data_IF_225282550072
#
_entry.id   IF_225282550072
#
_cell.length_a   1.000
_cell.length_b   1.000
_cell.length_c   1.000
_cell.angle_alpha   90.00
_cell.angle_beta   90.00
_cell.angle_gamma   90.00
#
_symmetry.space_group_name_H-M   'P 1'
#
loop_
_entity.id
_entity.type
_entity.pdbx_description
1 polymer ?
#
# COMPACT_ATOMS: atom_id res chain seq x y z
N UNK A 1 49.11 29.13 48.36
CA UNK A 1 47.09 29.30 47.52
C UNK A 1 47.40 29.10 46.07
N UNK A 2 46.69 28.11 45.37
CA UNK A 2 46.56 27.93 44.39
C UNK A 2 45.16 28.39 43.31
N UNK A 3 44.56 29.28 42.41
CA UNK A 3 43.37 29.29 42.01
C UNK A 3 43.10 27.92 41.78
N UNK A 4 41.83 27.37 41.71
CA UNK A 4 41.34 26.87 40.81
C UNK A 4 40.56 26.95 39.30
N UNK A 5 40.32 26.57 38.42
CA UNK A 5 39.52 27.00 37.07
C UNK A 5 38.11 27.07 37.35
N UNK A 6 37.17 28.26 36.99
CA UNK A 6 35.45 27.61 37.29
C UNK A 6 35.40 27.21 35.82
N UNK A 7 34.79 25.84 36.01
CA UNK A 7 33.95 25.23 34.58
C UNK A 7 32.68 26.07 34.02
N UNK A 8 32.84 26.71 33.09
CA UNK A 8 31.49 27.19 32.58
C UNK A 8 30.30 26.18 32.27
N UNK A 9 29.21 26.41 32.70
CA UNK A 9 28.20 26.32 32.48
C UNK A 9 27.62 25.79 30.95
N UNK A 10 27.75 24.33 30.10
CA UNK A 10 27.44 24.06 29.15
C UNK A 10 25.81 24.09 28.59
N UNK A 11 24.77 25.09 28.12
CA UNK A 11 23.25 24.91 28.28
C UNK A 11 23.13 23.96 26.85
N UNK A 12 23.07 22.58 27.11
CA UNK A 12 22.50 22.42 26.63
C UNK A 12 21.06 22.03 25.66
N UNK A 13 20.78 22.74 24.28
CA UNK A 13 19.23 22.93 24.16
C UNK A 13 18.64 21.73 24.26
N UNK A 14 17.54 21.75 25.03
CA UNK A 14 16.90 20.28 25.17
C UNK A 14 15.74 20.66 23.89
N UNK A 15 16.14 19.14 23.02
CA UNK A 15 15.14 18.87 21.80
C UNK A 15 13.61 18.58 22.46
N UNK A 16 12.75 19.54 21.69
CA UNK A 16 11.36 19.78 22.06
C UNK A 16 10.99 18.55 20.67
N UNK A 17 11.00 17.41 21.07
CA UNK A 17 10.43 16.64 20.00
C UNK A 17 8.78 16.97 19.99
N UNK A 18 7.86 16.09 19.08
CA UNK A 18 6.66 16.61 18.79
C UNK A 18 5.64 15.74 20.16
N UNK A 19 4.90 16.31 20.52
CA UNK A 19 4.11 15.09 21.65
C UNK A 19 3.10 14.13 20.56
N UNK A 20 3.64 12.64 21.12
CA UNK A 20 2.89 11.57 20.36
C UNK A 20 1.12 12.17 20.63
N UNK A 21 0.03 12.99 22.24
CA UNK A 21 -1.22 13.16 21.93
C UNK A 21 -1.23 14.23 20.61
N UNK A 22 -0.50 14.86 20.00
CA UNK A 22 -0.87 15.30 18.34
C UNK A 22 -1.21 14.61 17.39
N UNK A 23 -1.22 13.12 17.46
CA UNK A 23 -1.45 12.60 16.54
C UNK A 23 -2.86 12.38 15.86
N UNK A 24 -3.25 12.68 16.95
CA UNK A 24 -4.65 12.24 17.49
C UNK A 24 -5.75 13.47 17.07
N UNK A 25 -5.23 14.74 16.64
CA UNK A 25 -5.96 15.85 16.54
C UNK A 25 -6.22 16.25 14.71
N UNK A 26 -5.06 15.28 14.07
CA UNK A 26 -4.92 15.31 12.67
C UNK A 26 -6.51 14.32 11.86
N UNK A 27 -6.94 13.56 12.56
CA UNK A 27 -7.78 12.13 11.88
C UNK A 27 -9.16 13.17 11.45
N UNK A 28 -9.81 14.18 11.76
CA UNK A 28 -10.96 14.82 11.04
C UNK A 28 -10.55 16.07 10.04
N UNK A 29 -9.15 15.83 9.46
CA UNK A 29 -8.91 16.93 8.16
C UNK A 29 -8.03 16.20 7.35
N UNK A 30 -9.03 15.51 6.70
CA UNK A 30 -8.36 14.55 5.47
C UNK A 30 -9.57 14.68 3.75
N UNK A 31 -10.26 15.49 4.62
CA UNK A 31 -11.22 16.03 2.79
C UNK A 31 -10.34 17.19 1.96
N UNK A 32 -9.32 16.37 1.34
CA UNK A 32 -8.90 16.88 0.45
C UNK A 32 -8.04 15.82 -0.78
N UNK A 33 -8.80 15.83 -2.05
CA UNK A 33 -7.90 15.39 -2.94
C UNK A 33 -6.52 15.63 -3.22
N UNK A 34 -5.78 15.49 -2.19
CA UNK A 34 -3.80 15.21 -2.47
C UNK A 34 -3.96 14.35 -3.38
N UNK A 35 -3.88 14.94 -4.63
CA UNK A 35 -3.35 14.09 -5.86
C UNK A 35 -1.69 13.74 -5.53
N UNK A 36 -1.61 12.60 -5.36
CA UNK A 36 -0.40 11.67 -5.10
C UNK A 36 0.38 12.07 -6.26
N UNK A 37 1.20 12.62 -5.96
CA UNK A 37 2.90 13.22 -6.71
C UNK A 37 3.59 11.99 -6.30
N UNK A 38 3.87 11.37 -7.46
CA UNK A 38 4.46 10.21 -7.71
C UNK A 38 5.89 9.13 -6.24
N UNK A 39 5.19 8.17 -5.56
CA UNK A 39 6.41 7.55 -5.44
C UNK A 39 6.61 6.31 -6.35
N UNK A 40 7.87 6.98 -7.59
CA UNK A 40 8.26 5.87 -8.33
C UNK A 40 9.22 5.32 -7.52
N UNK A 41 9.20 4.08 -7.26
CA UNK A 41 10.17 2.84 -6.46
C UNK A 41 8.95 1.87 -5.83
N UNK A 42 9.44 0.41 -6.95
CA UNK A 42 10.90 0.25 -6.60
C UNK A 42 10.72 -0.78 -7.97
N UNK A 43 11.42 -0.41 -9.23
CA UNK A 43 11.97 -1.25 -10.27
C UNK A 43 13.08 -2.67 -9.25
N UNK A 44 12.32 -3.26 -9.03
CA UNK A 44 13.16 -4.44 -7.96
C UNK A 44 13.90 -5.50 -9.49
N UNK A 45 14.79 -4.93 -10.06
CA UNK A 45 14.95 -5.75 -10.98
C UNK A 45 15.74 -7.07 -9.69
N UNK A 46 15.76 -8.09 -10.02
CA UNK A 46 16.55 -9.09 -9.42
C UNK A 46 15.94 -10.16 -9.37
N UNK A 47 15.97 -11.18 -10.48
CA UNK A 47 15.37 -12.41 -10.70
C UNK A 47 14.99 -13.49 -12.05
N UNK A 48 15.64 -13.74 -13.08
CA UNK A 48 15.34 -14.43 -14.21
C UNK A 48 14.84 -14.34 -15.78
N UNK A 49 14.93 -14.81 -16.53
CA UNK A 49 14.50 -14.16 -17.83
C UNK A 49 13.08 -15.24 -17.59
N UNK A 50 12.24 -15.79 -16.94
CA UNK A 50 10.84 -16.17 -16.52
C UNK A 50 10.38 -15.63 -15.11
N UNK A 51 10.43 -14.35 -15.15
CA UNK A 51 9.95 -13.19 -14.39
C UNK A 51 8.32 -12.85 -15.02
N UNK A 52 7.00 -12.94 -14.55
CA UNK A 52 5.92 -12.95 -15.59
C UNK A 52 5.94 -11.20 -15.39
N UNK A 53 5.48 -11.09 -16.84
CA UNK A 53 5.34 -9.66 -17.17
C UNK A 53 4.20 -8.82 -16.32
N UNK A 54 4.52 -8.12 -15.29
CA UNK A 54 3.38 -7.33 -14.40
C UNK A 54 2.59 -6.49 -15.19
N UNK A 55 1.67 -5.89 -15.22
CA UNK A 55 0.58 -4.85 -15.65
C UNK A 55 0.42 -4.22 -14.74
N UNK A 56 0.86 -3.06 -14.30
CA UNK A 56 0.17 -1.82 -13.62
C UNK A 56 -1.26 -2.10 -13.70
N UNK A 57 -2.06 -1.68 -12.90
CA UNK A 57 -3.60 -1.36 -12.88
C UNK A 57 -3.84 -0.36 -12.03
N UNK A 58 -4.55 0.51 -11.87
CA UNK A 58 -5.36 1.70 -10.69
C UNK A 58 -6.58 1.61 -10.64
N UNK A 59 -6.98 1.34 -9.57
CA UNK A 59 -8.31 0.91 -9.07
C UNK A 59 -8.99 2.17 -7.95
N UNK A 60 -10.11 1.83 -8.00
CA UNK A 60 -11.03 2.65 -7.37
C UNK A 60 -11.64 2.38 -6.53
N UNK A 61 -11.32 2.12 -4.99
CA UNK A 61 -11.77 1.17 -3.43
C UNK A 61 -12.75 2.05 -3.25
N UNK A 62 -13.55 1.59 -2.48
CA UNK A 62 -13.71 2.17 -1.05
C UNK A 62 -13.01 2.75 0.06
N UNK A 63 -12.80 3.66 0.79
CA UNK A 63 -11.29 4.11 1.69
C UNK A 63 -11.97 3.14 2.93
N UNK A 64 -12.70 2.75 3.32
CA UNK A 64 -13.26 1.72 4.20
C UNK A 64 -12.69 0.22 3.69
N UNK A 65 -12.66 -0.08 2.55
CA UNK A 65 -12.26 -1.19 2.02
C UNK A 65 -10.80 -1.39 2.01
N UNK A 66 -10.23 -0.61 1.63
CA UNK A 66 -8.85 -0.05 1.16
C UNK A 66 -8.14 -0.50 2.93
N UNK A 67 -8.86 0.38 4.05
CA UNK A 67 -7.84 0.91 4.91
C UNK A 67 -8.25 -0.84 5.83
N UNK A 68 -9.41 -1.57 5.96
CA UNK A 68 -9.15 -2.93 6.49
C UNK A 68 -8.49 -3.29 5.71
N UNK A 69 -8.01 -3.78 3.86
CA UNK A 69 -7.14 -4.41 3.39
C UNK A 69 -6.10 -4.54 4.04
N UNK A 70 -5.44 -3.09 3.84
CA UNK A 70 -3.89 -2.66 4.93
C UNK A 70 -4.23 -3.06 6.08
N UNK A 71 -5.42 -3.19 7.21
CA UNK A 71 -5.19 -3.82 8.47
C UNK A 71 -4.87 -5.26 8.26
N UNK A 72 -5.40 -6.15 7.21
CA UNK A 72 -5.05 -7.36 7.38
C UNK A 72 -3.65 -7.18 6.71
N UNK A 73 -3.10 -7.17 5.77
CA UNK A 73 -1.52 -6.86 5.36
C UNK A 73 -0.42 -7.25 6.89
N UNK A 74 -1.12 -5.86 7.60
CA UNK A 74 -0.21 -5.76 8.70
C UNK A 74 -0.10 -6.72 9.65
N UNK A 75 -1.39 -7.01 9.99
CA UNK A 75 -1.62 -8.27 10.72
C UNK A 75 -0.64 -9.41 10.11
N UNK A 76 -1.30 -10.09 9.31
CA UNK A 76 -0.49 -11.12 8.56
C UNK A 76 1.32 -10.96 8.81
N UNK A 77 1.61 -9.61 8.16
CA UNK A 77 3.19 -9.26 8.24
C UNK A 77 3.86 -9.67 9.80
N UNK A 78 3.14 -9.13 10.48
CA UNK A 78 3.14 -9.30 12.14
C UNK A 78 3.20 -10.49 12.65
N UNK A 79 3.14 -11.62 12.07
CA UNK A 79 3.08 -12.95 12.28
C UNK A 79 4.18 -13.23 12.71
N UNK A 80 4.50 -13.87 13.49
CA UNK A 80 6.31 -14.74 13.62
C UNK A 80 6.67 -15.72 13.37
N UNK A 81 7.30 -16.19 12.71
CA UNK A 81 7.73 -17.14 11.49
C UNK A 81 7.08 -17.23 10.21
N UNK A 82 6.15 -16.35 9.51
CA UNK A 82 5.34 -16.34 8.78
C UNK A 82 6.58 -15.57 7.49
N UNK A 83 6.74 -16.06 6.01
CA UNK A 83 7.60 -15.22 5.55
C UNK A 83 7.14 -13.67 4.96
N UNK A 84 7.83 -12.73 4.77
CA UNK A 84 7.33 -11.37 4.36
C UNK A 84 6.53 -11.43 2.93
N UNK A 85 5.36 -11.11 3.50
CA UNK A 85 4.44 -11.05 2.12
C UNK A 85 4.19 -9.07 1.71
N UNK A 86 4.59 -8.95 0.95
CA UNK A 86 4.03 -7.67 0.18
C UNK A 86 3.14 -7.43 -0.17
N UNK A 87 2.71 -5.92 0.49
CA UNK A 87 0.92 -5.61 0.08
C UNK A 87 0.63 -5.94 -1.74
N UNK A 88 1.57 -5.66 -2.44
CA UNK A 88 1.37 -5.92 -4.09
C UNK A 88 0.60 -7.48 -4.15
N UNK A 89 1.58 -8.65 -3.58
CA UNK A 89 0.96 -9.70 -3.69
C UNK A 89 -0.13 -10.16 -2.54
N UNK A 90 -0.24 -9.38 -1.79
CA UNK A 90 -2.22 -9.65 -0.84
C UNK A 90 -3.38 -9.20 -1.68
N UNK A 91 -2.72 -7.84 -2.57
CA UNK A 91 -3.94 -7.27 -3.52
C UNK A 91 -4.12 -8.42 -4.50
N UNK A 92 -2.70 -8.88 -5.00
CA UNK A 92 -2.54 -9.93 -6.20
C UNK A 92 -3.29 -11.33 -5.91
N UNK A 93 -3.97 -12.05 -4.49
CA UNK A 93 -3.99 -12.79 -4.21
C UNK A 93 -5.73 -12.60 -3.90
N UNK A 94 -6.27 -11.96 -3.79
CA UNK A 94 -7.70 -11.09 -3.55
C UNK A 94 -8.05 -10.76 -5.08
N UNK A 95 -7.03 -10.43 -6.07
CA UNK A 95 -8.32 -10.28 -7.28
C UNK A 95 -7.78 -11.86 -7.58
N UNK A 96 -6.77 -12.45 -7.82
CA UNK A 96 -6.88 -14.14 -8.32
C UNK A 96 -7.82 -14.38 -7.57
N UNK A 97 -8.57 -14.84 -6.51
CA UNK A 97 -9.45 -15.71 -5.57
C UNK A 97 -10.85 -14.83 -6.20
N UNK A 98 -10.96 -13.16 -6.59
CA UNK A 98 -11.99 -12.87 -7.35
C UNK A 98 -12.18 -13.82 -8.76
N UNK A 99 -11.22 -13.85 -9.02
CA UNK A 99 -11.26 -14.01 -10.88
C UNK A 99 -11.53 -15.63 -11.01
N UNK A 100 -10.97 -16.45 -9.68
CA UNK A 100 -11.22 -17.45 -10.16
C UNK A 100 -12.79 -18.40 -9.88
N UNK A 101 -13.17 -17.11 -8.70
CA UNK A 101 -14.41 -17.47 -8.31
C UNK A 101 -15.53 -16.98 -9.33
N UNK A 102 -15.33 -16.20 -10.06
CA UNK A 102 -15.80 -15.49 -11.46
C UNK A 102 -16.10 -16.60 -12.72
N UNK A 103 -14.48 -16.77 -13.07
CA UNK A 103 -14.59 -18.09 -13.66
C UNK A 103 -15.16 -19.39 -13.29
N UNK A 104 -15.57 -19.89 -11.78
CA UNK A 104 -16.32 -21.06 -12.03
C UNK A 104 -17.73 -20.54 -12.05
N UNK A 105 -18.29 -19.45 -11.76
CA UNK A 105 -19.64 -18.94 -12.30
C UNK A 105 -19.75 -18.59 -13.89
N UNK A 106 -18.97 -18.44 -14.44
CA UNK A 106 -19.19 -17.70 -15.64
C UNK A 106 -18.90 -18.38 -16.79
N UNK A 107 -17.75 -19.62 -16.26
CA UNK A 107 -16.89 -20.53 -17.53
C UNK A 107 -16.88 -21.37 -17.42
N UNK A 108 -17.54 -21.72 -16.09
CA UNK A 108 -17.64 -23.32 -15.48
C UNK A 108 -16.37 -24.09 -15.13
N UNK A 109 -15.60 -23.21 -14.45
CA UNK A 109 -14.19 -23.32 -14.13
C UNK A 109 -13.24 -23.27 -15.21
N UNK A 110 -13.58 -23.29 -16.02
CA UNK A 110 -12.46 -22.65 -16.90
C UNK A 110 -11.69 -21.63 -17.35
N UNK A 111 -10.60 -20.99 -17.14
CA UNK A 111 -10.16 -19.46 -17.34
C UNK A 111 -10.02 -18.68 -18.53
N UNK A 112 -10.52 -17.95 -18.56
CA UNK A 112 -11.14 -16.69 -19.21
C UNK A 112 -10.02 -16.05 -20.24
N UNK A 113 -10.48 -16.11 -21.11
CA UNK A 113 -9.42 -15.49 -22.08
C UNK A 113 -9.23 -13.91 -21.96
N UNK A 114 -8.17 -13.21 -21.88
CA UNK A 114 -7.99 -11.98 -22.25
C UNK A 114 -8.39 -11.07 -23.25
N UNK A 115 -9.57 -10.48 -23.04
CA UNK A 115 -10.57 -9.51 -24.15
C UNK A 115 -9.33 -8.49 -24.69
N UNK A 116 -9.87 -8.80 -26.01
CA UNK A 116 -9.22 -8.39 -26.88
C UNK A 116 -9.02 -6.72 -26.68
N UNK A 117 -8.31 -5.95 -26.42
CA UNK A 117 -8.58 -4.40 -26.90
C UNK A 117 -9.85 -4.18 -28.09
N UNK A 118 -10.57 -2.90 -27.64
CA UNK A 118 -11.42 -2.38 -28.76
C UNK A 118 -13.00 -3.23 -28.69
N UNK A 119 -12.83 -4.47 -27.86
CA UNK A 119 -13.86 -5.24 -27.78
C UNK A 119 -14.94 -4.79 -26.72
N UNK A 120 -14.64 -4.06 -26.06
CA UNK A 120 -15.95 -3.77 -25.13
C UNK A 120 -16.42 -2.14 -25.62
N UNK A 121 -17.47 -2.24 -25.59
CA UNK A 121 -18.08 -0.71 -26.41
C UNK A 121 -17.89 0.23 -25.24
N UNK A 122 -17.43 1.65 -26.11
CA UNK A 122 -16.78 2.25 -25.24
C UNK A 122 -18.26 3.57 -25.53
N UNK A 123 -19.32 3.04 -24.65
CA UNK A 123 -20.56 3.66 -24.57
C UNK A 123 -21.26 3.39 -23.09
N UNK A 124 -22.43 4.70 -23.01
CA UNK A 124 -23.24 4.50 -21.97
C UNK A 124 -23.60 3.20 -21.88
N UNK A 125 -24.36 2.07 -20.99
CA UNK A 125 -25.37 1.50 -20.91
C UNK A 125 -26.38 1.85 -21.51
N UNK A 126 -27.10 1.25 -22.42
CA UNK A 126 -28.61 1.86 -22.97
C UNK A 126 -29.51 1.23 -21.32
N UNK A 127 -30.03 2.97 -21.20
CA UNK A 127 -30.90 2.41 -20.43
C UNK A 127 -32.32 1.76 -20.34
#
# INVERSE_FOLDING_TARGET
MKPQPRRRAVSIPKATGPDPAALTAGQAANASNASNSGNAGNNGGAGGADAPVLKKITIRVPIELAGRARSVWRLESAQPYTPYRSYNELMTDFIEAGVTEAEERLNGGRLLPPTPAGQIPRGRQPQ
#
